data_IF_984982947821
#
_entry.id   IF_984982947821
#
_cell.length_a   1.000
_cell.length_b   1.000
_cell.length_c   1.000
_cell.angle_alpha   90.00
_cell.angle_beta   90.00
_cell.angle_gamma   90.00
#
_symmetry.space_group_name_H-M   'P 1'
#
loop_
_entity.id
_entity.type
_entity.pdbx_description
1 polymer ?
#
# COMPACT_ATOMS: atom_id res chain seq x y z
N UNK A 1 -12.24 -15.54 25.79
CA UNK A 1 -12.69 -16.08 24.82
C UNK A 1 -11.60 -15.86 23.57
N UNK A 2 -11.13 -16.19 22.55
CA UNK A 2 -10.20 -15.40 21.51
C UNK A 2 -10.74 -15.05 20.41
N UNK A 3 -10.66 -13.65 19.90
CA UNK A 3 -11.19 -12.94 19.09
C UNK A 3 -11.29 -13.81 17.96
N UNK A 4 -12.82 -14.12 17.57
CA UNK A 4 -13.00 -14.63 16.47
C UNK A 4 -12.46 -14.04 14.65
N UNK A 5 -11.64 -14.56 14.11
CA UNK A 5 -11.21 -14.04 12.93
C UNK A 5 -12.81 -13.63 11.97
N UNK A 6 -12.24 -11.95 11.25
CA UNK A 6 -13.53 -11.52 10.43
C UNK A 6 -13.24 -11.87 9.07
N UNK A 7 -13.96 -12.19 8.32
CA UNK A 7 -13.83 -12.18 6.68
C UNK A 7 -13.67 -10.56 6.08
N UNK A 8 -13.13 -10.95 4.73
CA UNK A 8 -12.73 -9.44 4.05
C UNK A 8 -12.17 -9.93 2.95
N UNK A 9 -13.09 -8.92 1.78
CA UNK A 9 -12.95 -9.10 0.43
C UNK A 9 -11.49 -8.69 0.06
N UNK A 10 -10.58 -9.58 -0.61
CA UNK A 10 -9.34 -9.04 -0.85
C UNK A 10 -9.01 -9.36 -2.34
N UNK A 11 -7.60 -8.64 -3.26
CA UNK A 11 -7.00 -9.17 -4.11
C UNK A 11 -6.63 -10.32 -4.08
N UNK A 12 -6.17 -11.41 -5.35
CA UNK A 12 -5.58 -12.75 -4.53
C UNK A 12 -4.04 -12.28 -5.19
N UNK A 13 -3.51 -11.76 -3.92
CA UNK A 13 -1.98 -11.31 -3.94
C UNK A 13 -1.14 -12.51 -3.66
N UNK A 14 -0.43 -13.31 -4.52
CA UNK A 14 0.66 -14.26 -3.77
C UNK A 14 1.48 -13.44 -2.70
N UNK A 15 1.12 -13.14 -1.93
CA UNK A 15 2.31 -12.57 -0.65
C UNK A 15 1.36 -13.12 0.80
N UNK A 16 2.92 -12.83 1.22
CA UNK A 16 2.64 -13.08 2.83
C UNK A 16 1.53 -12.50 3.37
N UNK A 17 0.44 -13.31 4.07
CA UNK A 17 -1.18 -12.83 5.19
C UNK A 17 -0.79 -11.23 5.76
N UNK A 18 0.75 -10.87 5.87
CA UNK A 18 1.10 -9.55 6.67
C UNK A 18 0.48 -8.29 5.87
N UNK A 19 0.52 -8.51 4.19
CA UNK A 19 0.02 -7.46 3.37
C UNK A 19 -0.71 -7.38 2.44
N UNK A 20 -1.86 -8.48 3.20
CA UNK A 20 -3.09 -8.82 2.12
C UNK A 20 -3.83 -7.22 2.18
N UNK A 21 -4.23 -6.79 0.60
CA UNK A 21 -4.58 -5.55 0.35
C UNK A 21 -6.36 -5.89 0.52
N UNK A 22 -7.29 -5.34 1.67
CA UNK A 22 -8.51 -5.83 1.67
C UNK A 22 -9.25 -4.16 1.44
N UNK A 23 -10.78 -4.75 0.93
CA UNK A 23 -11.42 -3.47 0.35
C UNK A 23 -12.17 -2.94 1.63
N UNK A 24 -11.45 -1.28 1.81
CA UNK A 24 -12.26 -0.67 2.75
C UNK A 24 -13.38 0.14 2.36
N UNK A 25 -14.14 1.06 3.39
CA UNK A 25 -15.24 1.43 3.57
C UNK A 25 -15.41 2.56 1.98
N UNK A 26 -14.15 3.11 1.87
CA UNK A 26 -14.20 4.29 0.52
C UNK A 26 -13.92 3.35 -0.84
N UNK A 27 -14.27 2.06 -0.78
CA UNK A 27 -14.27 0.85 -2.29
C UNK A 27 -12.98 1.29 -2.85
N UNK A 28 -11.66 1.38 -2.21
CA UNK A 28 -10.30 1.25 -2.05
C UNK A 28 -9.88 0.30 -1.11
N UNK A 29 -8.35 -0.35 -1.76
CA UNK A 29 -7.63 -1.25 -1.22
C UNK A 29 -6.56 -1.31 -0.31
N UNK A 30 -6.49 -1.58 0.40
CA UNK A 30 -6.02 -1.22 1.65
C UNK A 30 -5.59 -2.41 2.66
N UNK A 31 -3.67 -2.05 3.20
CA UNK A 31 -3.37 -3.05 3.93
C UNK A 31 -4.28 -2.94 5.66
N UNK A 32 -4.13 -2.08 6.18
CA UNK A 32 -4.85 -1.53 6.97
C UNK A 32 -5.69 -0.32 7.06
N UNK A 33 -7.13 -0.49 7.75
CA UNK A 33 -7.96 0.58 7.62
C UNK A 33 -7.48 1.57 8.14
N UNK A 34 -8.34 3.26 8.61
CA UNK A 34 -8.86 4.23 8.91
C UNK A 34 -9.59 4.60 9.82
N UNK A 35 -9.69 5.68 10.27
CA UNK A 35 -11.19 6.00 10.83
C UNK A 35 -11.88 6.73 9.94
N UNK A 36 -10.99 7.09 8.83
CA UNK A 36 -12.25 7.63 7.43
C UNK A 36 -12.70 6.67 6.57
N UNK A 37 -11.77 5.34 6.15
CA UNK A 37 -12.01 4.42 5.64
C UNK A 37 -11.43 3.31 6.17
N UNK A 38 -12.74 2.77 7.11
CA UNK A 38 -12.07 1.38 7.59
C UNK A 38 -12.19 0.53 6.58
N UNK A 39 -11.54 -1.13 6.86
CA UNK A 39 -11.81 -2.01 6.27
C UNK A 39 -13.13 -2.73 6.09
N UNK A 40 -13.31 -3.62 5.24
CA UNK A 40 -15.06 -3.71 5.20
C UNK A 40 -14.87 -4.85 5.47
N UNK A 41 -15.63 -5.69 6.63
CA UNK A 41 -15.43 -7.13 7.83
C UNK A 41 -16.94 -7.87 7.08
N UNK A 42 -16.61 -9.56 7.22
CA UNK A 42 -17.75 -9.41 7.54
C UNK A 42 -17.50 -10.89 8.68
N UNK A 43 -19.28 -10.93 9.22
CA UNK A 43 -18.80 -12.03 10.09
C UNK A 43 -18.43 -13.68 9.55
N UNK A 44 -18.18 -14.45 10.68
CA UNK A 44 -17.87 -15.56 9.79
C UNK A 44 -19.29 -16.43 9.48
N UNK A 45 -20.18 -15.88 10.04
CA UNK A 45 -21.39 -16.63 10.07
C UNK A 45 -22.29 -16.41 9.06
N UNK A 46 -21.71 -14.97 7.84
CA UNK A 46 -22.10 -14.43 6.63
C UNK A 46 -21.01 -14.57 5.84
N UNK A 47 -20.77 -16.18 5.67
CA UNK A 47 -19.52 -16.71 4.86
C UNK A 47 -19.90 -16.36 3.14
N UNK A 48 -21.39 -17.09 3.35
CA UNK A 48 -22.05 -16.97 1.58
C UNK A 48 -22.32 -15.68 1.71
N UNK A 49 -22.82 -14.42 2.13
CA UNK A 49 -23.06 -13.42 1.90
C UNK A 49 -21.06 -12.36 1.55
N UNK A 50 -20.53 -13.05 2.04
CA UNK A 50 -18.91 -12.43 1.50
C UNK A 50 -18.62 -12.86 0.26
N UNK A 51 -19.19 -14.21 -0.04
CA UNK A 51 -18.69 -14.48 -1.11
C UNK A 51 -19.30 -14.07 -2.68
N UNK A 52 -20.77 -13.46 -2.08
CA UNK A 52 -21.78 -13.54 -3.04
C UNK A 52 -21.28 -11.78 -3.20
N UNK A 53 -20.91 -10.91 -2.70
CA UNK A 53 -19.84 -9.75 -2.56
C UNK A 53 -18.72 -10.18 -2.84
N UNK A 54 -17.92 -10.91 -2.77
CA UNK A 54 -16.81 -10.95 -3.42
C UNK A 54 -17.08 -10.81 -5.20
N UNK A 55 -18.14 -11.94 -5.75
CA UNK A 55 -18.73 -12.18 -6.44
C UNK A 55 -19.34 -10.60 -7.18
N UNK A 56 -19.94 -10.03 -7.05
CA UNK A 56 -20.17 -8.51 -7.14
C UNK A 56 -18.96 -7.58 -7.38
N UNK A 57 -18.25 -7.80 -6.36
CA UNK A 57 -17.29 -6.73 -6.62
C UNK A 57 -15.80 -7.08 -7.83
N UNK A 58 -15.89 -8.48 -8.03
CA UNK A 58 -15.14 -9.23 -9.12
C UNK A 58 -15.68 -8.76 -10.77
N UNK A 59 -16.89 -8.93 -10.57
CA UNK A 59 -18.26 -8.32 -11.87
C UNK A 59 -17.63 -7.14 -11.94
N UNK A 60 -17.96 -6.14 -11.35
CA UNK A 60 -17.66 -4.44 -11.57
C UNK A 60 -16.65 -3.84 -11.31
N UNK A 61 -15.18 -4.81 -10.79
CA UNK A 61 -14.08 -3.95 -10.69
C UNK A 61 -13.06 -4.37 -11.98
N UNK A 62 -13.72 -5.74 -12.39
CA UNK A 62 -12.99 -6.16 -13.76
C UNK A 62 -11.85 -7.06 -13.13
N UNK A 63 -11.79 -7.69 -11.94
CA UNK A 63 -10.60 -8.25 -11.25
C UNK A 63 -10.76 -8.55 -10.17
N UNK A 64 -10.65 -10.08 -10.35
CA UNK A 64 -10.43 -11.42 -9.39
C UNK A 64 -10.55 -10.76 -7.97
N UNK A 65 -11.48 -10.97 -7.18
CA UNK A 65 -11.82 -10.40 -5.46
C UNK A 65 -11.97 -11.83 -5.01
N UNK A 66 -11.28 -12.32 -3.92
CA UNK A 66 -11.68 -13.36 -2.89
C UNK A 66 -11.88 -12.95 -1.55
N UNK A 67 -12.63 -13.92 -0.44
CA UNK A 67 -12.54 -13.71 0.75
C UNK A 67 -11.57 -14.29 1.36
N UNK A 68 -10.80 -13.41 2.22
CA UNK A 68 -9.61 -14.19 3.30
C UNK A 68 -10.16 -13.80 4.50
N UNK A 69 -9.58 -15.18 5.76
CA UNK A 69 -9.79 -14.59 7.15
C UNK A 69 -8.62 -13.92 7.59
N UNK A 70 -9.07 -13.02 8.55
CA UNK A 70 -8.25 -12.55 9.43
C UNK A 70 -8.04 -12.11 10.30
N UNK A 71 -7.44 -12.31 11.35
CA UNK A 71 -7.05 -12.15 13.04
C UNK A 71 -7.20 -10.44 13.18
N UNK A 72 -8.29 -9.63 14.21
CA UNK A 72 -7.82 -8.44 14.75
C UNK A 72 -7.83 -8.24 16.00
N UNK A 73 -6.32 -8.70 16.33
CA UNK A 73 -6.21 -8.93 17.84
C UNK A 73 -5.87 -7.38 18.30
N UNK A 74 -5.59 -6.46 18.05
CA UNK A 74 -5.13 -5.23 17.70
C UNK A 74 -5.96 -4.10 17.05
N UNK A 75 -6.88 -4.56 16.30
CA UNK A 75 -8.02 -3.81 15.31
C UNK A 75 -9.15 -3.22 15.94
N UNK A 76 -9.29 -1.69 15.63
CA UNK A 76 -10.81 -1.83 16.65
C UNK A 76 -11.71 -1.35 15.53
N UNK A 77 -12.81 -1.84 16.14
CA UNK A 77 -14.02 -2.06 15.01
C UNK A 77 -14.77 -0.42 14.83
N UNK A 78 -15.26 0.43 13.98
CA UNK A 78 -15.29 1.09 13.86
C UNK A 78 -14.17 2.86 13.31
N UNK A 79 -13.01 2.31 13.44
CA UNK A 79 -11.92 2.58 13.47
C UNK A 79 -11.18 2.08 11.97
N UNK A 80 -10.67 0.92 12.69
CA UNK A 80 -9.79 0.10 11.71
C UNK A 80 -10.58 -0.82 10.76
N UNK A 81 -11.89 -1.26 11.31
CA UNK A 81 -12.65 -2.30 10.18
C UNK A 81 -14.11 -2.15 10.69
N UNK A 82 -14.99 -2.36 10.00
CA UNK A 82 -16.42 -2.14 10.09
C UNK A 82 -17.19 -3.13 9.97
N UNK A 83 -17.81 -4.08 9.94
CA UNK A 83 -18.83 -4.48 9.92
C UNK A 83 -19.76 -4.29 8.49
N UNK A 84 -19.97 -5.07 7.06
CA UNK A 84 -20.28 -4.56 6.16
C UNK A 84 -21.89 -4.31 6.21
N UNK A 85 -22.61 -3.35 5.82
CA UNK A 85 -23.72 -3.04 5.84
C UNK A 85 -24.23 -2.60 4.32
N UNK A 86 -25.79 -3.00 4.09
CA UNK A 86 -26.24 -2.87 2.40
C UNK A 86 -25.90 -0.94 2.04
N UNK A 87 -25.67 -0.08 2.96
CA UNK A 87 -25.17 1.41 2.79
C UNK A 87 -23.82 1.19 2.05
N UNK A 88 -23.23 0.28 1.99
CA UNK A 88 -21.60 0.52 1.96
C UNK A 88 -21.55 -0.22 0.50
N UNK A 89 -22.49 -0.83 0.15
CA UNK A 89 -22.54 -1.54 -1.32
C UNK A 89 -22.25 -0.93 -2.44
N UNK A 90 -21.99 0.65 -2.60
CA UNK A 90 -21.67 1.57 -3.55
C UNK A 90 -19.85 0.99 -3.13
N UNK A 91 -19.49 0.56 -2.63
CA UNK A 91 -17.60 0.25 -2.14
C UNK A 91 -17.51 -0.83 -2.74
N UNK A 92 -18.39 -1.47 -3.14
CA UNK A 92 -18.21 -2.83 -3.56
C UNK A 92 -17.60 -2.37 -5.19
N UNK A 93 -18.48 -1.59 -5.86
CA UNK A 93 -19.19 -1.13 -7.20
C UNK A 93 -17.70 -0.51 -8.05
N UNK A 94 -16.89 0.76 -7.09
CA UNK A 94 -16.81 1.74 -6.98
C UNK A 94 -15.82 2.46 -6.54
N UNK A 95 -14.30 3.12 -6.28
CA UNK A 95 -14.07 3.71 -5.67
C UNK A 95 -14.72 4.93 -5.30
N UNK A 96 -15.11 5.49 -3.99
CA UNK A 96 -15.69 6.90 -3.45
C UNK A 96 -14.55 7.74 -4.15
N UNK A 97 -15.49 8.90 -5.10
CA UNK A 97 -14.62 9.95 -5.42
C UNK A 97 -13.94 10.92 -4.99
N UNK A 98 -12.73 11.38 -5.22
CA UNK A 98 -11.46 12.24 -4.35
C UNK A 98 -11.68 13.48 -5.47
N UNK A 99 -11.42 14.64 -4.56
CA UNK A 99 -11.14 16.19 -5.23
C UNK A 99 -10.19 15.36 -6.34
N UNK A 100 -9.97 16.20 -7.55
CA UNK A 100 -9.04 15.74 -8.60
C UNK A 100 -8.23 16.85 -8.19
N UNK A 101 -7.65 17.35 -7.29
CA UNK A 101 -6.53 18.17 -6.80
C UNK A 101 -5.89 17.00 -5.67
N UNK A 102 -6.44 16.26 -4.87
CA UNK A 102 -6.05 15.68 -3.65
C UNK A 102 -5.96 14.12 -4.74
N UNK A 103 -6.66 14.00 -5.86
CA UNK A 103 -5.88 13.09 -6.67
C UNK A 103 -4.77 12.65 -7.38
N UNK A 104 -4.45 14.05 -7.77
CA UNK A 104 -3.17 14.38 -8.42
C UNK A 104 -2.26 14.61 -7.48
N UNK A 105 -2.40 14.56 -6.50
CA UNK A 105 -1.18 14.80 -5.69
C UNK A 105 -0.66 13.39 -5.17
N UNK A 106 -2.03 12.65 -4.79
CA UNK A 106 -1.39 11.63 -4.43
C UNK A 106 -1.22 10.53 -5.50
N UNK A 107 -1.42 10.95 -6.56
CA UNK A 107 -1.05 10.23 -7.48
C UNK A 107 0.85 10.30 -7.67
N UNK A 108 1.42 11.61 -7.79
CA UNK A 108 2.68 12.14 -7.73
C UNK A 108 3.25 11.31 -6.72
N UNK A 109 3.01 11.31 -5.67
CA UNK A 109 3.24 11.26 -4.17
C UNK A 109 3.65 9.89 -4.33
N UNK A 110 2.56 9.09 -5.21
CA UNK A 110 2.84 7.47 -5.33
C UNK A 110 4.19 7.06 -6.19
N UNK A 111 3.76 7.93 -7.23
CA UNK A 111 4.69 7.85 -8.47
C UNK A 111 5.99 7.91 -8.38
N UNK A 112 6.41 8.93 -7.09
CA UNK A 112 7.67 9.30 -6.34
C UNK A 112 8.43 7.78 -5.79
N UNK A 113 7.44 7.79 -4.41
CA UNK A 113 7.53 6.42 -3.86
C UNK A 113 7.83 5.17 -4.51
N UNK A 114 7.25 5.02 -5.85
CA UNK A 114 7.76 3.49 -6.43
C UNK A 114 8.99 3.92 -7.05
N UNK A 115 9.40 4.95 -7.63
CA UNK A 115 10.99 5.39 -8.07
C UNK A 115 11.60 5.55 -7.60
N UNK A 116 11.57 5.89 -6.33
CA UNK A 116 12.68 6.06 -5.14
C UNK A 116 12.80 4.55 -4.69
N UNK A 117 11.84 3.83 -4.66
CA UNK A 117 12.17 2.56 -4.06
C UNK A 117 12.78 1.34 -4.63
N UNK A 118 12.25 1.59 -5.93
CA UNK A 118 13.64 1.01 -7.33
C UNK A 118 14.27 1.19 -7.13
N UNK A 119 14.79 2.13 -6.99
CA UNK A 119 16.37 2.85 -6.98
C UNK A 119 17.43 2.83 -5.54
N UNK A 120 16.20 2.69 -4.07
CA UNK A 120 16.89 2.08 -2.77
C UNK A 120 17.28 0.69 -2.89
N UNK A 121 16.34 -0.01 -3.64
CA UNK A 121 16.37 -1.55 -3.32
C UNK A 121 17.70 -2.27 -4.64
N UNK A 122 17.88 -1.06 -5.91
CA UNK A 122 18.94 -1.64 -6.64
C UNK A 122 19.91 -0.84 -5.97
N UNK A 123 20.13 0.04 -4.85
CA UNK A 123 21.48 0.63 -4.24
C UNK A 123 21.56 -0.65 -3.22
N UNK A 124 20.87 -1.31 -2.45
CA UNK A 124 21.11 -2.07 -1.27
C UNK A 124 21.21 -3.19 -1.84
N UNK A 125 21.31 -4.29 -2.98
CA UNK A 125 21.58 -5.32 -3.56
C UNK A 125 22.76 -5.13 -4.34
N UNK A 126 23.08 -3.90 -4.36
CA UNK A 126 24.40 -3.65 -4.92
C UNK A 126 25.66 -4.63 -4.10
N UNK A 127 26.80 -5.55 -5.11
CA UNK A 127 27.63 -6.22 -4.15
C UNK A 127 28.87 -5.73 -4.01
N UNK A 128 29.05 -4.58 -4.49
CA UNK A 128 30.30 -4.10 -4.26
C UNK A 128 30.07 -2.55 -4.73
N UNK A 129 31.95 -1.91 -4.32
CA UNK A 129 31.03 -0.14 -5.12
C UNK A 129 31.39 0.09 -5.90
N UNK A 130 31.92 -0.66 -7.34
CA UNK A 130 31.69 -0.04 -8.59
C UNK A 130 30.31 -0.65 -9.13
N UNK A 131 29.43 -1.52 -8.68
CA UNK A 131 28.27 -1.90 -8.85
C UNK A 131 27.39 -0.93 -8.27
N UNK A 132 27.56 -0.41 -6.67
CA UNK A 132 26.99 1.17 -6.36
C UNK A 132 27.20 2.15 -7.41
N UNK A 133 28.60 2.08 -7.60
CA UNK A 133 28.40 3.89 -8.44
C UNK A 133 27.82 3.33 -9.50
N UNK A 134 27.58 2.01 -10.67
CA UNK A 134 26.79 2.17 -11.60
C UNK A 134 25.42 2.40 -11.29
N UNK A 135 24.42 1.80 -10.30
CA UNK A 135 23.38 2.00 -9.81
C UNK A 135 23.55 3.51 -9.85
N UNK A 136 24.28 4.26 -8.91
CA UNK A 136 24.17 5.39 -8.82
C UNK A 136 23.75 6.21 -10.19
N UNK A 137 24.64 6.13 -11.60
CA UNK A 137 24.72 6.82 -12.47
C UNK A 137 23.35 6.26 -13.13
N UNK A 138 23.05 5.10 -13.63
CA UNK A 138 21.89 4.88 -13.78
C UNK A 138 20.61 5.49 -13.43
N UNK A 139 20.17 5.39 -11.90
CA UNK A 139 19.69 6.02 -10.91
C UNK A 139 19.20 7.54 -11.04
N UNK A 140 20.46 7.96 -11.05
CA UNK A 140 20.58 9.25 -11.34
C UNK A 140 19.58 10.28 -12.34
N UNK A 141 20.02 9.37 -13.29
CA UNK A 141 19.79 9.84 -15.04
C UNK A 141 18.17 9.49 -15.24
N UNK A 142 18.13 8.19 -14.62
CA UNK A 142 16.23 7.52 -14.47
C UNK A 142 15.42 9.24 -13.48
N UNK A 143 16.18 9.04 -12.61
CA UNK A 143 15.32 10.33 -11.50
C UNK A 143 15.16 11.99 -11.89
N UNK A 144 16.37 12.13 -12.69
CA UNK A 144 16.42 13.45 -13.80
C UNK A 144 15.79 13.45 -14.87
N UNK A 145 15.37 12.63 -15.96
CA UNK A 145 14.46 12.46 -16.82
C UNK A 145 12.88 12.51 -15.78
N UNK A 146 12.71 11.84 -14.81
CA UNK A 146 11.23 11.54 -14.54
C UNK A 146 11.08 13.21 -13.75
N UNK A 147 11.70 13.80 -12.56
CA UNK A 147 11.56 14.40 -12.36
C UNK A 147 12.85 15.53 -11.90
N UNK A 148 13.39 15.96 -13.07
CA UNK A 148 14.25 17.03 -13.15
C UNK A 148 15.50 17.15 -11.92
N UNK A 149 14.97 15.77 -11.72
CA UNK A 149 16.60 15.87 -10.19
C UNK A 149 16.36 14.51 -9.13
N UNK A 150 17.81 14.15 -8.76
CA UNK A 150 17.75 13.56 -7.66
C UNK A 150 18.73 12.65 -7.69
N UNK A 151 19.27 11.98 -6.92
CA UNK A 151 20.39 10.51 -6.74
C UNK A 151 19.56 9.98 -5.60
N UNK A 152 20.82 8.77 -5.58
CA UNK A 152 20.54 7.76 -4.21
C UNK A 152 20.25 8.34 -3.18
N UNK A 153 21.45 9.23 -2.77
CA UNK A 153 21.13 10.21 -1.28
C UNK A 153 19.87 10.60 -1.24
N UNK A 154 19.05 11.37 -2.06
CA UNK A 154 17.84 12.16 -1.65
C UNK A 154 17.09 11.11 -1.70
N UNK A 155 17.03 10.37 -2.66
CA UNK A 155 15.86 9.15 -2.44
C UNK A 155 15.51 8.11 -1.14
N UNK A 156 17.17 8.21 -0.38
CA UNK A 156 17.60 7.53 0.84
C UNK A 156 16.37 8.73 1.75
N UNK A 157 16.80 9.63 2.09
CA UNK A 157 16.94 11.00 3.01
C UNK A 157 14.95 11.36 2.71
N UNK A 158 14.48 10.89 1.41
CA UNK A 158 12.68 11.29 1.25
C UNK A 158 12.30 9.95 1.75
N UNK A 159 12.84 8.74 1.28
CA UNK A 159 11.90 7.64 1.99
C UNK A 159 11.83 7.68 3.54
N UNK A 160 12.76 7.99 4.39
CA UNK A 160 12.89 8.03 5.76
C UNK A 160 12.64 9.03 6.23
N UNK A 161 12.35 10.38 5.49
CA UNK A 161 11.39 11.30 5.68
C UNK A 161 10.05 11.18 5.89
N UNK A 162 9.22 12.38 6.90
CA UNK A 162 8.01 12.69 6.93
C UNK A 162 7.28 12.82 5.05
N UNK A 163 7.56 13.33 4.24
CA UNK A 163 6.59 12.87 3.14
C UNK A 163 7.27 11.50 2.74
N UNK A 164 7.72 10.81 2.42
CA UNK A 164 8.21 9.42 2.22
C UNK A 164 6.90 8.59 3.15
N UNK A 165 7.34 8.82 4.43
CA UNK A 165 6.38 8.37 5.43
C UNK A 165 4.99 8.37 5.12
N UNK A 166 4.54 9.64 4.86
CA UNK A 166 2.99 9.92 4.60
C UNK A 166 2.62 9.43 3.44
N UNK A 167 3.20 9.24 2.02
CA UNK A 167 2.90 9.18 0.70
C UNK A 167 3.45 7.34 1.07
N UNK A 168 3.83 6.53 1.83
CA UNK A 168 3.55 5.09 2.57
C UNK A 168 2.26 5.05 2.59
N UNK A 169 1.72 5.70 3.74
CA UNK A 169 0.94 5.45 4.81
C UNK A 169 -0.33 5.56 4.03
N UNK A 170 -0.07 6.77 2.85
CA UNK A 170 -1.21 6.66 2.11
C UNK A 170 -1.59 5.41 1.08
N UNK A 171 -0.25 4.98 0.44
CA UNK A 171 -0.40 3.44 -0.42
C UNK A 171 -0.95 2.47 0.48
N UNK A 172 -0.51 2.00 2.02
CA UNK A 172 -0.92 1.31 2.31
C UNK A 172 -2.27 1.37 3.26
N UNK A 173 -2.84 2.70 2.99
CA UNK A 173 -4.07 3.06 3.71
C UNK A 173 -5.32 2.70 2.49
N UNK A 174 -5.06 2.49 1.44
CA UNK A 174 -5.72 2.39 -0.12
C UNK A 174 -6.19 3.38 -0.35
N UNK A 175 -5.38 5.13 -0.16
CA UNK A 175 -5.73 6.35 -0.79
C UNK A 175 -5.37 6.15 -2.26
N UNK A 176 -4.29 5.71 -2.76
CA UNK A 176 -3.80 5.94 -3.91
C UNK A 176 -3.08 4.00 -4.05
N UNK A 177 -3.97 3.60 -5.77
CA UNK A 177 -3.00 2.33 -6.09
C UNK A 177 -1.50 2.31 -6.41
N UNK A 178 -0.21 1.79 -6.36
CA UNK A 178 0.79 1.85 -6.82
C UNK A 178 -0.02 1.38 -8.60
N UNK A 179 1.22 2.19 -9.75
CA UNK A 179 0.84 1.72 -10.85
C UNK A 179 2.25 1.17 -11.13
N UNK A 180 3.57 0.88 -10.66
CA UNK A 180 4.54 0.46 -11.19
C UNK A 180 4.08 -1.42 -10.74
N UNK A 181 5.13 -2.51 -10.68
CA UNK A 181 5.60 -3.36 -10.43
C UNK A 181 5.74 -4.15 -9.63
N UNK A 182 5.98 -3.01 -8.74
CA UNK A 182 6.42 -3.26 -7.13
C UNK A 182 5.06 -3.45 -6.25
N UNK A 183 5.36 -4.77 -5.40
CA UNK A 183 4.77 -5.26 -4.28
C UNK A 183 4.54 -3.99 -3.29
N UNK A 184 3.46 -3.98 -2.40
CA UNK A 184 3.26 -3.55 -1.38
C UNK A 184 4.71 -4.26 -0.37
N UNK A 185 4.58 -5.23 -0.20
CA UNK A 185 5.59 -5.89 0.14
C UNK A 185 7.72 -5.04 0.08
N UNK A 186 7.94 -5.03 -1.07
CA UNK A 186 9.02 -4.42 -2.08
C UNK A 186 9.14 -3.38 -1.43
N UNK A 187 7.71 -2.13 -1.35
CA UNK A 187 7.61 -1.23 -1.21
C UNK A 187 8.18 -0.66 0.31
N UNK A 188 7.44 -1.26 1.42
CA UNK A 188 7.57 -1.28 3.07
C UNK A 188 9.17 -1.81 3.26
N UNK A 189 9.95 -2.79 2.68
CA UNK A 189 11.15 -3.46 2.97
C UNK A 189 12.21 -2.16 1.98
N UNK A 190 12.02 -1.25 1.57
CA UNK A 190 12.56 -0.20 0.44
C UNK A 190 12.72 0.98 1.39
N UNK A 191 11.29 1.35 2.18
CA UNK A 191 11.45 2.32 2.77
C UNK A 191 11.75 2.16 5.03
N UNK A 192 11.85 1.00 4.85
CA UNK A 192 12.70 0.27 6.00
C UNK A 192 14.13 0.32 5.68
N UNK A 193 14.62 -0.20 5.02
CA UNK A 193 16.03 -0.14 4.10
C UNK A 193 16.69 1.44 4.33
N UNK A 194 15.75 2.16 3.33
CA UNK A 194 16.33 3.61 3.74
C UNK A 194 16.31 4.08 5.19
N UNK A 195 15.50 4.07 6.22
CA UNK A 195 15.10 4.45 7.66
C UNK A 195 16.67 3.99 8.16
N UNK A 196 16.76 2.58 7.74
CA UNK A 196 17.72 1.98 8.82
C UNK A 196 19.19 2.65 8.60
N UNK A 197 19.48 3.19 6.78
CA UNK A 197 20.46 3.52 6.46
C UNK A 197 20.63 5.10 6.92
N UNK A 198 19.95 6.35 6.95
CA UNK A 198 19.73 7.37 7.97
C UNK A 198 19.96 7.39 8.98
N UNK A 199 18.83 6.01 9.53
CA UNK A 199 19.94 5.99 11.06
C UNK A 199 21.72 5.86 11.53
N UNK A 200 21.97 4.65 10.27
CA UNK A 200 22.95 5.01 10.76
C UNK A 200 23.99 6.22 10.18
N UNK A 201 24.06 6.83 9.52
CA UNK A 201 24.27 8.49 8.92
C UNK A 201 24.62 9.01 9.91
N UNK A 202 23.28 9.59 10.71
CA UNK A 202 22.94 10.09 11.56
C UNK A 202 23.69 9.85 13.43
N UNK A 203 23.92 8.25 13.37
CA UNK A 203 24.62 7.88 14.73
C UNK A 203 25.80 7.63 14.47
N UNK A 204 26.81 8.48 13.55
CA UNK A 204 28.27 8.23 12.55
C UNK A 204 28.92 9.42 12.88
#
# INVERSE_FOLDING_TARGET
MAPQPSLFLSLPEGAPDRYVRCLNAGGRWAVHGSPSSPLLAWAPAEADAAQAAAGRASGSRGRAVVVVSRSHVEETEGRDFQFFTEALEAALVSPAPQSAARARRLRTEADKLEAFCVVVRAASAAADHDAFAEVSRAASKALRAKFGGGSITSAFAWLAGRTGQEALQSVLAGDVELAGSLSIQQVVEAADMAQNAEQLRTAG
#
